data_IF_017348790795
#
_entry.id   IF_017348790795
#
_cell.length_a   1.000
_cell.length_b   1.000
_cell.length_c   1.000
_cell.angle_alpha   90.00
_cell.angle_beta   90.00
_cell.angle_gamma   90.00
#
_symmetry.space_group_name_H-M   'P 1'
#
loop_
_entity.id
_entity.type
_entity.pdbx_description
1 polymer ?
#
# COMPACT_ATOMS: atom_id res chain seq x y z
N UNK A 1 18.87 -46.85 43.48
CA UNK A 1 19.67 -46.30 42.83
C UNK A 1 18.76 -45.51 41.76
N UNK A 2 17.38 -44.78 42.13
CA UNK A 2 17.12 -43.26 41.41
C UNK A 2 18.43 -43.13 40.83
N UNK A 3 17.58 -42.62 39.61
CA UNK A 3 18.44 -41.13 38.66
C UNK A 3 17.23 -41.37 37.88
N UNK A 4 15.77 -40.23 38.60
CA UNK A 4 14.67 -39.63 37.19
C UNK A 4 15.91 -38.61 36.44
N UNK A 5 16.18 -38.55 35.39
CA UNK A 5 15.93 -37.80 34.22
C UNK A 5 15.50 -37.30 33.54
N UNK A 6 14.28 -36.70 34.15
CA UNK A 6 13.13 -35.86 33.41
C UNK A 6 13.83 -34.62 32.29
N UNK A 7 13.48 -34.81 30.64
CA UNK A 7 14.08 -33.80 30.13
C UNK A 7 12.95 -33.67 28.99
N UNK A 8 12.12 -33.28 29.25
CA UNK A 8 10.65 -32.59 28.79
C UNK A 8 11.31 -31.65 27.72
N UNK A 9 11.54 -31.81 26.47
CA UNK A 9 11.81 -30.47 25.56
C UNK A 9 10.02 -30.28 25.09
N UNK A 10 9.99 -28.88 25.97
CA UNK A 10 9.06 -27.91 25.05
C UNK A 10 9.59 -27.48 23.96
N UNK A 11 9.39 -27.28 23.04
CA UNK A 11 9.45 -26.78 21.54
C UNK A 11 8.18 -26.16 21.69
N UNK A 12 8.20 -24.29 22.61
CA UNK A 12 7.13 -23.18 22.06
C UNK A 12 7.46 -23.05 20.70
N UNK A 13 6.84 -23.27 20.05
CA UNK A 13 6.52 -22.14 18.68
C UNK A 13 6.26 -21.00 18.62
N UNK A 14 7.75 -20.31 18.75
CA UNK A 14 7.46 -18.40 18.24
C UNK A 14 7.09 -18.35 17.30
N UNK A 15 5.51 -17.76 16.79
CA UNK A 15 4.86 -17.07 15.78
C UNK A 15 5.19 -15.84 16.02
N UNK A 16 6.19 -15.49 15.42
CA UNK A 16 6.86 -14.05 15.48
C UNK A 16 5.67 -13.36 14.24
N UNK A 17 5.01 -12.32 15.18
CA UNK A 17 3.68 -11.65 14.64
C UNK A 17 4.42 -10.47 13.69
N UNK A 18 3.98 -10.44 12.00
CA UNK A 18 4.83 -9.67 11.08
C UNK A 18 3.93 -8.48 11.70
N UNK A 19 4.82 -7.25 12.29
CA UNK A 19 4.13 -6.35 12.37
C UNK A 19 3.96 -5.31 11.36
N UNK A 20 2.87 -5.27 10.34
CA UNK A 20 2.76 -4.33 9.01
C UNK A 20 2.61 -2.91 9.49
N UNK A 21 3.70 -1.66 8.69
CA UNK A 21 3.35 -0.48 9.17
C UNK A 21 2.24 0.35 8.58
N UNK A 22 1.90 1.38 9.25
CA UNK A 22 0.67 1.46 8.57
C UNK A 22 1.21 2.27 7.09
N UNK A 23 0.66 2.17 6.20
CA UNK A 23 1.37 3.14 4.64
C UNK A 23 0.87 4.48 4.76
N UNK A 24 1.69 4.80 5.03
CA UNK A 24 1.34 6.66 4.55
C UNK A 24 0.71 7.32 4.08
N UNK A 25 -1.01 7.10 3.73
CA UNK A 25 -1.72 7.80 2.82
C UNK A 25 -1.45 9.37 2.65
N UNK A 26 -0.01 10.04 1.71
CA UNK A 26 0.11 11.23 1.61
C UNK A 26 -0.91 11.76 0.48
N UNK A 27 -1.92 12.84 0.55
CA UNK A 27 -2.14 13.39 -0.56
C UNK A 27 -1.71 13.40 -1.54
N UNK A 28 -2.77 13.14 -2.70
CA UNK A 28 -2.32 12.96 -4.04
C UNK A 28 -0.85 14.52 -4.35
N UNK A 29 -0.30 13.67 -4.97
CA UNK A 29 1.28 14.23 -5.76
C UNK A 29 1.24 15.59 -6.27
N UNK A 30 -0.40 15.60 -6.92
CA UNK A 30 -0.66 16.65 -8.31
C UNK A 30 -1.91 17.34 -8.06
N UNK A 31 -1.63 18.60 -8.10
CA UNK A 31 -2.47 19.79 -8.16
C UNK A 31 -3.52 19.48 -9.22
N UNK A 32 -3.19 19.24 -10.49
CA UNK A 32 -4.15 19.17 -11.68
C UNK A 32 -3.17 18.43 -12.81
N UNK A 33 -3.76 17.72 -13.61
CA UNK A 33 -3.40 16.85 -14.77
C UNK A 33 -2.09 17.37 -15.63
N UNK A 34 -1.86 18.95 -15.68
CA UNK A 34 -0.83 19.05 -16.13
C UNK A 34 0.25 19.10 -15.66
N UNK A 35 0.38 18.81 -14.25
CA UNK A 35 1.58 18.49 -13.32
C UNK A 35 1.64 16.88 -13.66
N UNK A 36 0.81 15.74 -13.32
CA UNK A 36 0.87 15.11 -13.70
C UNK A 36 0.82 14.39 -15.40
N UNK A 37 1.17 15.25 -16.36
CA UNK A 37 1.44 14.71 -17.63
C UNK A 37 2.84 15.65 -17.63
N UNK A 38 3.45 16.12 -16.86
CA UNK A 38 4.62 16.44 -16.96
C UNK A 38 5.81 15.30 -16.27
N UNK A 39 5.43 14.86 -15.50
CA UNK A 39 6.44 13.51 -14.51
C UNK A 39 5.29 12.61 -15.95
N UNK A 40 5.07 12.57 -16.56
CA UNK A 40 4.90 11.37 -17.89
C UNK A 40 3.43 10.19 -16.93
N UNK A 41 2.60 10.82 -15.88
CA UNK A 41 1.82 10.00 -15.58
C UNK A 41 0.52 10.04 -15.77
N UNK A 42 0.00 9.09 -16.37
CA UNK A 42 -1.90 9.21 -17.40
C UNK A 42 -2.34 8.08 -16.94
N UNK A 43 -3.50 7.92 -16.93
CA UNK A 43 -4.21 6.80 -17.02
C UNK A 43 -4.15 6.22 -15.22
N UNK A 44 -4.55 6.87 -13.86
CA UNK A 44 -4.12 6.75 -12.82
C UNK A 44 -5.41 6.51 -12.19
N UNK A 45 -5.34 5.07 -12.07
CA UNK A 45 -6.19 4.15 -11.51
C UNK A 45 -6.87 4.70 -10.07
N UNK A 46 -7.87 4.26 -9.57
CA UNK A 46 -9.06 4.41 -8.20
C UNK A 46 -7.21 3.81 -7.09
N UNK A 47 -7.31 2.74 -7.64
CA UNK A 47 -5.68 1.92 -6.70
C UNK A 47 -4.39 3.13 -6.93
N UNK A 48 -4.32 3.49 -7.18
CA UNK A 48 -2.79 4.36 -7.26
C UNK A 48 -3.19 5.48 -5.91
N UNK A 49 -1.58 5.55 -5.42
CA UNK A 49 -1.65 6.77 -4.21
C UNK A 49 -2.41 8.32 -4.93
N UNK A 50 -1.87 8.18 -6.19
CA UNK A 50 -1.91 9.67 -7.05
C UNK A 50 -3.53 9.75 -7.56
N UNK A 51 -4.15 9.09 -7.76
CA UNK A 51 -5.72 8.67 -7.89
C UNK A 51 -6.27 9.65 -6.91
N UNK A 52 -6.83 11.00 -7.69
CA UNK A 52 -8.06 11.89 -6.64
C UNK A 52 -8.96 12.19 -7.87
N UNK A 53 -10.57 12.35 -6.99
CA UNK A 53 -11.71 12.43 -7.79
C UNK A 53 -11.67 14.11 -7.96
N UNK A 54 -10.45 14.95 -7.76
CA UNK A 54 -10.14 15.97 -8.51
C UNK A 54 -9.60 16.00 -9.48
N UNK A 55 -8.89 14.91 -9.93
CA UNK A 55 -8.16 14.77 -11.12
C UNK A 55 -8.67 13.84 -11.88
N UNK A 56 -10.02 13.13 -11.75
CA UNK A 56 -11.11 12.35 -12.54
C UNK A 56 -12.34 13.25 -12.93
N UNK A 57 -12.03 14.00 -14.02
CA UNK A 57 -13.24 15.08 -13.83
C UNK A 57 -14.61 14.26 -14.62
N UNK A 58 -14.40 13.30 -15.33
CA UNK A 58 -15.86 12.99 -15.45
C UNK A 58 -16.77 11.40 -14.72
N UNK A 59 -15.30 11.59 -13.66
CA UNK A 59 -16.03 10.82 -12.13
C UNK A 59 -16.27 8.87 -12.60
N UNK A 60 -15.05 8.46 -14.04
CA UNK A 60 -14.99 7.06 -14.06
C UNK A 60 -14.20 6.13 -13.76
N UNK A 61 -12.85 6.62 -12.72
CA UNK A 61 -12.42 6.00 -12.18
C UNK A 61 -10.85 5.86 -12.71
N UNK A 62 -10.79 6.57 -14.03
CA UNK A 62 -9.21 7.14 -14.50
C UNK A 62 -9.06 8.66 -14.62
N UNK A 63 -8.21 8.78 -13.03
CA UNK A 63 -7.97 10.45 -13.50
C UNK A 63 -6.70 10.57 -14.65
N UNK A 64 -6.64 11.93 -14.81
CA UNK A 64 -5.65 12.52 -15.95
C UNK A 64 -5.19 11.12 -17.38
N UNK A 65 -6.23 10.81 -17.88
CA UNK A 65 -6.58 10.37 -19.31
C UNK A 65 -5.78 11.72 -20.39
N UNK A 66 -5.39 10.56 -21.00
CA UNK A 66 -4.77 11.93 -22.47
C UNK A 66 -5.88 12.30 -23.18
N UNK A 67 -5.98 13.60 -23.73
CA UNK A 67 -6.92 13.91 -24.52
C UNK A 67 -6.86 13.09 -25.57
N UNK A 68 -8.18 12.41 -25.80
CA UNK A 68 -8.93 11.35 -26.58
C UNK A 68 -8.50 12.99 -28.31
#
# INVERSE_FOLDING_TARGET
MRHRLLIAIVVSAATAGVAVAPVAMADPPYKNCSEAHADGRYNITQDDPAYSSKLDRDGDGLACEPKR
#
